data_IF_881380280141
#
_entry.id   IF_881380280141
#
_cell.length_a   1.000
_cell.length_b   1.000
_cell.length_c   1.000
_cell.angle_alpha   90.00
_cell.angle_beta   90.00
_cell.angle_gamma   90.00
#
_symmetry.space_group_name_H-M   'P 1'
#
loop_
_entity.id
_entity.type
_entity.pdbx_description
1 polymer ?
#
# COMPACT_ATOMS: atom_id res chain seq x y z
N UNK A 1 24.94 10.18 -7.20
CA UNK A 1 24.43 9.39 -8.11
C UNK A 1 23.51 10.23 -8.62
N UNK A 2 23.41 10.00 -10.16
CA UNK A 2 22.29 10.87 -10.65
C UNK A 2 20.89 9.93 -11.08
N UNK A 3 20.46 10.35 -10.53
CA UNK A 3 18.94 9.68 -10.95
C UNK A 3 17.66 9.81 -12.20
N UNK A 4 17.98 8.88 -12.71
CA UNK A 4 17.16 9.01 -14.20
C UNK A 4 15.99 8.39 -14.63
N UNK A 5 14.92 8.86 -15.33
CA UNK A 5 13.85 8.05 -15.15
C UNK A 5 13.98 7.27 -16.64
N UNK A 6 13.62 6.53 -16.01
CA UNK A 6 13.45 4.80 -17.32
C UNK A 6 13.31 4.97 -18.92
N UNK A 7 11.43 6.44 -18.69
CA UNK A 7 10.93 6.26 -19.67
C UNK A 7 11.18 7.60 -20.83
N UNK A 8 11.74 8.96 -19.54
CA UNK A 8 11.82 9.95 -19.98
C UNK A 8 13.23 10.25 -19.37
N UNK A 9 14.46 10.49 -20.32
CA UNK A 9 16.07 11.10 -19.61
C UNK A 9 15.29 12.46 -19.03
N UNK A 10 14.85 13.18 -18.97
CA UNK A 10 14.53 14.65 -18.50
C UNK A 10 14.36 14.60 -17.10
N UNK A 11 14.09 13.46 -16.27
CA UNK A 11 14.42 13.64 -15.22
C UNK A 11 15.63 13.37 -14.45
N UNK A 12 16.49 14.72 -14.42
CA UNK A 12 17.68 13.98 -14.03
C UNK A 12 18.18 14.90 -12.62
N UNK A 13 17.93 14.51 -10.88
CA UNK A 13 18.57 14.99 -10.30
C UNK A 13 19.66 14.51 -9.19
N UNK A 14 20.17 14.83 -8.59
CA UNK A 14 21.81 14.09 -8.24
C UNK A 14 21.73 14.09 -6.75
N UNK A 15 21.77 12.75 -5.71
CA UNK A 15 21.56 12.23 -4.50
C UNK A 15 22.59 11.45 -4.44
N UNK A 16 23.29 11.79 -3.21
CA UNK A 16 24.16 10.60 -2.74
C UNK A 16 23.66 9.61 -2.65
N UNK A 17 23.93 8.07 -2.47
CA UNK A 17 23.80 6.77 -2.59
C UNK A 17 22.75 6.40 -1.12
N UNK A 18 23.54 7.32 0.61
CA UNK A 18 22.81 7.21 1.51
C UNK A 18 21.33 7.81 1.36
N UNK A 19 21.15 8.95 1.32
CA UNK A 19 20.07 9.87 0.88
C UNK A 19 19.00 8.95 -0.13
N UNK A 20 19.80 8.49 -0.80
CA UNK A 20 19.02 7.47 -2.06
C UNK A 20 18.17 6.26 -1.39
N UNK A 21 19.03 5.19 0.04
CA UNK A 21 18.68 4.28 0.48
C UNK A 21 17.76 5.15 1.42
N UNK A 22 17.56 6.09 1.90
CA UNK A 22 16.82 6.95 3.27
C UNK A 22 15.39 6.78 2.76
N UNK A 23 15.71 7.55 1.43
CA UNK A 23 14.32 7.76 0.71
C UNK A 23 13.48 6.40 0.03
N UNK A 24 14.17 5.27 -0.30
CA UNK A 24 13.94 4.34 -0.62
C UNK A 24 13.22 3.22 0.70
N UNK A 25 13.48 3.32 1.68
CA UNK A 25 13.36 2.76 2.79
C UNK A 25 11.97 3.55 3.38
N UNK A 26 12.14 5.11 3.33
CA UNK A 26 11.33 5.83 4.41
C UNK A 26 9.51 5.63 2.53
N UNK A 27 9.62 5.52 1.77
CA UNK A 27 8.75 4.90 0.46
C UNK A 27 8.27 3.51 1.16
N UNK A 28 8.86 2.60 1.27
CA UNK A 28 8.80 1.62 1.72
C UNK A 28 8.04 1.37 2.93
N UNK A 29 8.41 2.51 3.75
CA UNK A 29 7.30 1.80 5.58
C UNK A 29 6.53 2.70 4.71
N UNK A 30 6.09 3.28 4.16
CA UNK A 30 4.70 4.25 3.98
C UNK A 30 3.71 3.08 3.22
N UNK A 31 4.21 2.46 2.60
CA UNK A 31 3.90 1.49 1.85
C UNK A 31 3.03 0.34 2.37
N UNK A 32 4.49 -0.18 3.85
CA UNK A 32 3.77 -1.16 4.62
C UNK A 32 2.59 -0.88 5.51
N UNK A 33 3.02 0.71 5.92
CA UNK A 33 1.67 1.48 6.52
C UNK A 33 0.47 1.43 6.13
N UNK A 34 0.56 1.42 4.79
CA UNK A 34 -0.86 1.69 3.80
C UNK A 34 -1.31 -0.42 3.97
N UNK A 35 0.07 -1.12 3.80
CA UNK A 35 -1.33 -2.24 4.07
C UNK A 35 -1.53 -2.36 5.31
N UNK A 36 -1.00 -2.49 6.10
CA UNK A 36 -1.40 -2.32 7.66
C UNK A 36 -2.94 -1.80 7.99
N UNK A 37 -3.28 -0.21 7.37
CA UNK A 37 -4.19 0.03 7.27
C UNK A 37 -5.08 -0.46 6.49
N UNK A 38 -4.94 -1.10 5.40
CA UNK A 38 -5.97 -1.95 4.73
C UNK A 38 -6.36 -3.05 5.45
N UNK A 39 -5.50 -3.92 6.28
CA UNK A 39 -6.10 -5.05 6.67
C UNK A 39 -6.49 -4.90 7.70
N UNK A 40 -5.93 -3.75 8.76
CA UNK A 40 -7.37 -3.08 9.58
C UNK A 40 -9.08 -3.01 9.28
N UNK A 41 -8.91 -2.66 7.94
CA UNK A 41 -10.66 -2.09 7.23
C UNK A 41 -11.03 -3.74 7.16
N UNK A 42 -10.25 -4.60 6.52
CA UNK A 42 -10.58 -5.58 6.24
C UNK A 42 -11.31 -6.54 7.26
N UNK A 43 -10.41 -6.50 8.84
CA UNK A 43 -10.60 -6.81 10.43
C UNK A 43 -11.71 -6.35 11.00
N UNK A 44 -11.91 -4.91 10.42
CA UNK A 44 -13.08 -4.01 10.99
C UNK A 44 -14.41 -4.80 10.83
N UNK A 45 -14.57 -4.58 9.22
CA UNK A 45 -16.00 -5.05 8.14
C UNK A 45 -15.68 -6.90 8.77
N UNK A 46 -15.43 -7.39 8.75
CA UNK A 46 -15.21 -8.94 9.12
C UNK A 46 -15.64 -9.25 10.51
N UNK A 47 -15.08 -8.08 11.01
CA UNK A 47 -15.59 -8.29 12.89
C UNK A 47 -16.81 -8.29 13.48
N UNK A 48 -17.50 -6.60 11.75
CA UNK A 48 -18.41 -6.66 12.30
C UNK A 48 -19.88 -7.02 11.55
N UNK A 49 -19.33 -8.18 10.73
CA UNK A 49 -20.39 -9.09 9.77
C UNK A 49 -20.26 -10.67 10.62
N UNK A 50 -19.28 -10.76 11.06
CA UNK A 50 -19.43 -11.80 12.31
C UNK A 50 -20.13 -11.66 13.34
N UNK A 51 -20.52 -10.20 13.73
CA UNK A 51 -21.41 -9.98 15.06
C UNK A 51 -22.70 -9.70 14.35
N UNK A 52 -23.24 -9.51 13.58
CA UNK A 52 -24.46 -8.93 12.84
C UNK A 52 -24.76 -10.72 12.42
N UNK A 53 -24.46 -11.45 12.12
CA UNK A 53 -24.45 -13.07 11.75
C UNK A 53 -24.69 -13.34 13.13
N UNK A 54 -23.79 -13.51 14.46
CA UNK A 54 -23.94 -14.53 15.89
C UNK A 54 -25.44 -13.17 16.49
N UNK A 55 -25.64 -12.51 15.77
CA UNK A 55 -27.04 -12.02 16.89
C UNK A 55 -28.15 -12.44 15.56
N UNK A 56 -28.18 -12.68 14.59
CA UNK A 56 -28.94 -13.07 13.73
C UNK A 56 -29.18 -14.31 14.35
N UNK A 57 -28.13 -15.29 14.34
CA UNK A 57 -28.27 -16.44 14.76
C UNK A 57 -28.95 -16.37 16.34
N UNK A 58 -28.25 -16.09 17.01
CA UNK A 58 -29.54 -15.93 18.46
C UNK A 58 -30.79 -15.71 18.87
N UNK A 59 -31.26 -14.97 17.62
CA UNK A 59 -32.52 -14.58 17.48
C UNK A 59 -33.81 -15.89 17.66
N UNK A 60 -34.48 -16.19 18.26
CA UNK A 60 -35.82 -16.75 18.06
C UNK A 60 -36.34 -16.81 16.93
N UNK A 61 -36.73 -17.99 16.56
CA UNK A 61 -37.62 -18.18 15.15
C UNK A 61 -38.84 -17.13 14.87
N UNK A 62 -38.97 -16.98 15.78
CA UNK A 62 -40.49 -15.72 15.56
C UNK A 62 -40.11 -14.30 15.38
N UNK A 63 -38.58 -13.80 16.19
CA UNK A 63 -37.81 -12.85 15.79
C UNK A 63 -37.04 -12.86 14.71
N UNK A 64 -37.21 -13.95 14.14
CA UNK A 64 -36.28 -13.85 12.29
C UNK A 64 -37.05 -13.57 11.50
N UNK A 65 -38.05 -13.65 11.50
CA UNK A 65 -39.70 -14.07 10.80
C UNK A 65 -39.45 -12.24 10.49
N UNK A 66 -39.58 -11.90 11.80
CA UNK A 66 -39.38 -10.11 11.84
C UNK A 66 -38.28 -9.20 11.59
N UNK A 67 -37.04 -10.26 11.18
CA UNK A 67 -36.13 -8.85 10.89
C UNK A 67 -35.68 -9.23 9.51
N UNK A 68 -35.36 -7.89 8.78
CA UNK A 68 -35.02 -7.93 7.71
C UNK A 68 -33.81 -7.97 7.34
N UNK A 69 -33.08 -9.16 7.07
CA UNK A 69 -32.02 -9.71 6.78
C UNK A 69 -31.71 -9.11 5.09
N UNK A 70 -30.76 -8.79 5.13
CA UNK A 70 -30.06 -7.92 3.75
C UNK A 70 -29.88 -9.10 2.57
N UNK A 71 -30.32 -8.93 1.54
CA UNK A 71 -30.67 -10.26 0.51
C UNK A 71 -29.13 -11.09 0.47
N UNK A 72 -28.77 -12.47 -0.06
CA UNK A 72 -27.66 -12.78 0.14
C UNK A 72 -26.94 -12.23 -0.95
N UNK A 73 -27.52 -11.81 -2.04
CA UNK A 73 -26.80 -11.16 -3.39
C UNK A 73 -25.91 -9.63 -2.74
N UNK A 74 -26.40 -8.73 -2.02
CA UNK A 74 -26.09 -7.56 -1.31
C UNK A 74 -24.69 -8.11 -0.28
N UNK A 75 -24.76 -9.32 0.37
CA UNK A 75 -23.67 -9.49 1.24
C UNK A 75 -22.50 -9.82 0.54
N UNK A 76 -22.71 -10.65 -0.74
CA UNK A 76 -21.78 -10.79 -1.71
C UNK A 76 -21.00 -9.66 -2.22
N UNK A 77 -21.66 -8.85 -2.73
CA UNK A 77 -21.07 -7.92 -3.30
C UNK A 77 -20.55 -7.35 -2.38
N UNK A 78 -20.60 -6.29 -1.14
CA UNK A 78 -20.23 -6.08 0.13
C UNK A 78 -18.80 -6.90 0.38
N UNK A 79 -18.84 -8.27 0.35
CA UNK A 79 -17.78 -8.55 0.51
C UNK A 79 -16.52 -8.98 -0.58
N UNK A 80 -16.81 -8.78 -1.37
CA UNK A 80 -15.92 -8.37 -2.93
C UNK A 80 -15.30 -6.77 -2.44
N UNK A 81 -16.33 -5.93 -2.60
CA UNK A 81 -15.65 -4.83 -2.40
C UNK A 81 -14.44 -4.24 -1.13
N UNK A 82 -15.34 -4.92 -0.09
CA UNK A 82 -14.45 -4.44 1.21
C UNK A 82 -13.69 -5.79 1.74
N UNK A 83 -13.18 -6.54 0.87
CA UNK A 83 -12.15 -8.07 1.06
C UNK A 83 -11.51 -8.09 0.32
N UNK A 84 -12.02 -8.40 -0.82
CA UNK A 84 -11.33 -9.37 -2.28
C UNK A 84 -10.75 -8.01 -3.21
N UNK A 85 -11.04 -7.19 -3.04
CA UNK A 85 -10.47 -5.84 -3.80
C UNK A 85 -9.48 -5.55 -3.08
N UNK A 86 -9.42 -5.19 -1.61
CA UNK A 86 -8.61 -4.82 -1.02
C UNK A 86 -7.07 -5.59 -0.61
N UNK A 87 -7.78 -7.18 -0.89
CA UNK A 87 -6.66 -7.79 -0.97
C UNK A 87 -5.74 -7.91 -2.26
N UNK A 88 -6.42 -7.38 -3.47
CA UNK A 88 -6.22 -7.11 -4.56
C UNK A 88 -5.24 -5.87 -4.39
N UNK A 89 -5.08 -5.06 -3.76
CA UNK A 89 -4.66 -3.77 -3.49
C UNK A 89 -3.05 -3.87 -2.61
N UNK A 90 -3.19 -4.86 -1.61
CA UNK A 90 -2.64 -5.22 -1.04
C UNK A 90 -1.66 -6.19 -1.72
N UNK A 91 -1.54 -7.22 -2.65
CA UNK A 91 -1.14 -7.73 -3.38
C UNK A 91 0.07 -6.78 -4.64
N UNK A 92 -0.92 -5.79 -4.99
CA UNK A 92 -0.05 -4.30 -5.62
C UNK A 92 0.94 -3.73 -5.02
N UNK A 93 0.80 -3.59 -3.56
CA UNK A 93 1.52 -2.67 -2.99
C UNK A 93 2.77 -3.84 -2.49
N UNK A 94 2.51 -4.75 -2.21
CA UNK A 94 3.43 -5.82 -2.16
C UNK A 94 4.71 -6.33 -2.90
N UNK A 95 3.77 -5.97 -4.75
CA UNK A 95 5.04 -5.95 -5.53
C UNK A 95 5.75 -4.81 -5.57
N UNK A 96 4.73 -3.77 -5.13
CA UNK A 96 5.84 -2.35 -5.35
C UNK A 96 7.19 -2.48 -4.34
N UNK A 97 6.62 -2.98 -3.37
CA UNK A 97 7.82 -3.34 -1.88
C UNK A 97 8.89 -4.08 -2.44
N UNK A 98 8.25 -4.75 -3.35
CA UNK A 98 9.40 -6.33 -3.59
C UNK A 98 10.36 -5.17 -4.64
N UNK A 99 10.03 -4.36 -5.52
CA UNK A 99 10.77 -3.67 -6.68
C UNK A 99 11.84 -2.78 -5.77
N UNK A 100 11.31 -2.18 -4.29
CA UNK A 100 11.97 -1.25 -3.73
C UNK A 100 13.32 -1.96 -3.41
N UNK A 101 12.87 -2.57 -2.76
CA UNK A 101 13.49 -4.30 -2.13
C UNK A 101 14.84 -4.68 -3.16
N UNK A 102 14.50 -4.23 -4.36
CA UNK A 102 15.60 -4.51 -4.92
C UNK A 102 16.66 -3.54 -5.66
N UNK A 103 15.76 -2.70 -5.79
CA UNK A 103 16.14 -0.66 -5.69
C UNK A 103 17.36 -0.52 -4.54
N UNK A 104 16.97 -0.54 -3.73
CA UNK A 104 17.76 -0.62 -2.24
C UNK A 104 18.86 -1.87 -1.96
N UNK A 105 18.62 -2.93 -2.34
CA UNK A 105 19.75 -4.13 -2.87
C UNK A 105 21.17 -3.33 -3.80
N UNK A 106 20.73 -3.07 -5.00
CA UNK A 106 21.51 -2.95 -5.50
C UNK A 106 21.81 -1.03 -5.48
N UNK A 107 21.38 -0.18 -4.99
CA UNK A 107 22.17 0.47 -4.38
C UNK A 107 23.29 0.26 -3.73
N UNK A 108 22.80 -0.39 -2.91
CA UNK A 108 23.80 -0.99 -1.77
C UNK A 108 25.03 -1.82 -2.39
N UNK A 109 24.76 -2.60 -3.11
CA UNK A 109 25.76 -3.19 -4.15
C UNK A 109 26.78 -2.59 -5.00
N UNK A 110 26.16 -1.35 -5.33
CA UNK A 110 27.35 -0.69 -6.36
C UNK A 110 26.78 0.84 -5.95
N UNK A 111 27.90 1.15 -4.58
CA UNK A 111 27.35 2.26 -4.15
C UNK A 111 28.56 3.48 -5.14
N UNK A 112 29.23 2.84 -6.01
CA UNK A 112 30.10 3.73 -6.96
C UNK A 112 29.30 4.34 -8.17
N UNK A 113 28.58 3.18 -8.58
CA UNK A 113 27.86 3.68 -10.23
C UNK A 113 27.26 4.77 -9.93
N UNK A 114 27.54 5.52 -11.09
CA UNK A 114 27.08 7.20 -11.21
C UNK A 114 25.22 7.67 -11.58
N UNK A 115 24.80 6.20 -11.85
CA UNK A 115 23.78 6.38 -12.44
C UNK A 115 22.21 5.33 -12.23
N UNK A 116 21.32 5.63 -11.97
CA UNK A 116 19.85 4.80 -11.44
C UNK A 116 18.78 5.09 -12.05
N UNK A 117 18.63 3.95 -12.46
CA UNK A 117 17.15 3.70 -13.26
C UNK A 117 16.40 4.16 -12.50
N UNK A 118 14.86 5.24 -12.65
CA UNK A 118 13.60 5.00 -11.53
C UNK A 118 13.06 4.77 -12.57
N UNK A 119 11.73 4.39 -12.12
CA UNK A 119 9.93 4.93 -12.56
C UNK A 119 9.83 6.39 -12.32
N UNK A 120 9.13 7.32 -13.27
CA UNK A 120 9.15 8.70 -12.94
C UNK A 120 8.04 8.55 -12.01
N UNK A 121 7.42 7.35 -11.78
CA UNK A 121 6.69 8.14 -10.32
C UNK A 121 7.40 7.92 -9.07
N UNK A 122 8.54 6.80 -9.00
CA UNK A 122 9.51 6.94 -7.48
C UNK A 122 9.95 8.10 -7.75
N UNK A 123 10.56 8.79 -9.25
CA UNK A 123 11.22 9.61 -9.06
C UNK A 123 10.44 11.46 -8.09
N UNK A 124 8.99 11.38 -8.79
CA UNK A 124 8.02 12.41 -7.80
C UNK A 124 8.27 11.72 -6.52
N UNK A 125 8.12 10.73 -5.96
CA UNK A 125 8.01 10.47 -4.60
C UNK A 125 9.44 10.42 -3.93
N UNK A 126 10.55 10.11 -4.49
CA UNK A 126 11.76 10.88 -3.85
C UNK A 126 11.84 12.45 -3.98
N UNK A 127 11.23 13.18 -4.34
CA UNK A 127 11.23 15.08 -5.01
C UNK A 127 10.46 14.95 -3.63
N UNK A 128 9.19 14.91 -3.57
CA UNK A 128 8.52 14.82 -2.31
C UNK A 128 8.66 14.71 -1.27
N UNK A 129 9.56 13.55 -0.80
CA UNK A 129 10.24 13.07 0.43
C UNK A 129 11.74 13.79 0.84
N UNK A 130 12.11 14.35 -0.11
CA UNK A 130 13.22 15.34 -0.29
C UNK A 130 12.86 17.00 0.37
N UNK A 131 11.29 17.59 -0.36
CA UNK A 131 10.76 18.68 -0.12
C UNK A 131 10.33 18.57 1.35
N UNK A 132 9.97 16.90 2.01
CA UNK A 132 9.63 17.46 2.93
C UNK A 132 10.62 17.29 3.99
N UNK A 133 11.87 16.56 4.07
CA UNK A 133 13.06 16.46 4.83
C UNK A 133 13.21 18.08 4.98
N UNK A 134 13.55 19.16 3.96
CA UNK A 134 13.33 20.57 3.96
C UNK A 134 12.83 20.91 4.47
N UNK A 135 11.39 20.96 4.60
CA UNK A 135 10.76 21.80 5.89
C UNK A 135 10.56 21.59 6.65
N UNK A 136 11.51 19.98 7.65
CA UNK A 136 11.03 19.73 8.98
C UNK A 136 12.89 20.16 9.47
N UNK A 137 13.74 21.50 8.71
CA UNK A 137 14.95 22.00 9.11
C UNK A 137 15.29 23.10 9.59
#
# INVERSE_FOLDING_TARGET
>A
MRIIDEVNEVNIFQMNSEDIIEALNSIKSDKEAEIRMIKGKIDKYEKKRRSEDAMYQSLSPIKKLFTSRAPSHHQAVEYMVYVRERFNSIEKIKQNIAVLDKLISLVHSEPSKEEIFLSGLLIEEIKAWKEAEVRQK
#
